data_IF_574853850082
#
_entry.id   IF_574853850082
#
_cell.length_a   1.000
_cell.length_b   1.000
_cell.length_c   1.000
_cell.angle_alpha   90.00
_cell.angle_beta   90.00
_cell.angle_gamma   90.00
#
_symmetry.space_group_name_H-M   'P 1'
#
loop_
_entity.id
_entity.type
_entity.pdbx_description
1 polymer ?
#
# COMPACT_ATOMS: atom_id res chain seq x y z
N UNK A 1 -14.25 -13.51 -20.15
CA UNK A 1 -14.62 -12.84 -20.17
C UNK A 1 -14.67 -12.47 -19.94
N UNK A 2 -14.07 -12.45 -20.34
CA UNK A 2 -13.98 -11.92 -20.13
C UNK A 2 -14.20 -10.92 -20.33
N UNK A 3 -13.90 -10.62 -20.66
CA UNK A 3 -13.95 -9.05 -21.04
C UNK A 3 -14.70 -9.35 -21.49
N UNK A 4 -14.80 -9.65 -21.62
CA UNK A 4 -14.72 -8.69 -21.98
C UNK A 4 -15.32 -7.54 -21.99
N UNK A 5 -15.08 -6.27 -21.45
CA UNK A 5 -15.20 -5.28 -21.54
C UNK A 5 -13.94 -4.62 -21.51
N UNK A 6 -13.94 -4.22 -23.05
CA UNK A 6 -12.65 -3.56 -23.24
C UNK A 6 -12.16 -1.99 -22.53
N UNK A 7 -13.58 -1.20 -22.06
CA UNK A 7 -13.29 0.07 -21.32
C UNK A 7 -12.56 -0.89 -19.89
N UNK A 8 -13.05 -1.65 -19.42
CA UNK A 8 -11.88 -1.95 -18.22
C UNK A 8 -10.65 -1.89 -18.58
N UNK A 9 -10.26 -2.53 -19.47
CA UNK A 9 -9.01 -2.80 -20.25
C UNK A 9 -7.95 -1.67 -19.63
N UNK A 10 -8.41 -0.60 -20.54
CA UNK A 10 -7.80 0.45 -20.50
C UNK A 10 -7.91 1.45 -18.72
N UNK A 11 -8.88 1.10 -18.04
CA UNK A 11 -8.93 1.44 -16.97
C UNK A 11 -7.74 1.05 -16.06
N UNK A 12 -7.37 -0.44 -16.64
CA UNK A 12 -6.35 -1.30 -15.92
C UNK A 12 -5.24 -1.03 -16.78
N UNK A 13 -4.82 -0.77 -16.88
CA UNK A 13 -3.73 -0.31 -18.18
C UNK A 13 -2.71 -1.14 -18.09
N UNK A 14 -2.03 -1.34 -16.80
CA UNK A 14 -0.86 -1.63 -16.22
C UNK A 14 -0.98 -3.58 -15.80
N UNK A 15 -0.67 -3.74 -16.55
CA UNK A 15 -0.32 -5.83 -16.09
C UNK A 15 -0.07 -5.63 -14.88
N UNK A 16 -1.18 -6.59 -13.95
CA UNK A 16 -0.75 -7.08 -12.82
C UNK A 16 -0.28 -8.34 -12.56
N UNK A 17 0.97 -8.59 -11.81
CA UNK A 17 0.87 -10.28 -11.96
C UNK A 17 1.55 -10.64 -10.38
N UNK A 18 1.93 -9.66 -9.33
CA UNK A 18 1.91 -9.99 -8.03
C UNK A 18 1.33 -9.18 -7.05
N UNK A 19 1.35 -9.48 -5.84
CA UNK A 19 0.89 -8.53 -4.80
C UNK A 19 1.98 -8.51 -3.54
N UNK A 20 2.23 -7.36 -3.55
CA UNK A 20 3.60 -7.10 -2.55
C UNK A 20 3.03 -6.74 -1.26
N UNK A 21 3.26 -7.32 0.08
CA UNK A 21 2.76 -6.81 1.36
C UNK A 21 3.60 -6.27 1.93
N UNK A 22 3.99 -5.15 2.75
CA UNK A 22 4.52 -4.16 3.28
C UNK A 22 4.13 -4.06 4.30
N UNK A 23 5.10 -4.28 5.80
CA UNK A 23 4.84 -3.07 6.62
C UNK A 23 4.84 -1.81 7.07
N UNK A 24 4.16 -0.98 8.13
CA UNK A 24 4.40 0.19 8.00
C UNK A 24 5.74 0.86 8.56
N UNK A 25 6.35 -0.28 9.47
CA UNK A 25 7.06 -0.09 10.14
C UNK A 25 6.92 0.50 11.62
N UNK A 26 5.92 0.40 12.27
CA UNK A 26 5.06 1.32 13.40
C UNK A 26 5.22 0.07 14.17
N UNK A 27 5.23 1.12 15.32
CA UNK A 27 5.56 -0.11 16.82
C UNK A 27 4.15 -0.65 17.01
N UNK A 28 4.28 -1.85 17.43
CA UNK A 28 2.85 -2.55 18.29
C UNK A 28 1.41 -1.65 18.59
N UNK A 29 0.87 -1.86 18.18
CA UNK A 29 -0.07 -1.23 19.22
C UNK A 29 -0.34 0.37 18.56
N UNK A 30 -0.01 0.74 18.19
CA UNK A 30 0.27 2.40 17.71
C UNK A 30 -0.53 2.79 16.51
N UNK A 31 -1.63 2.85 16.75
CA UNK A 31 -2.68 3.43 16.13
C UNK A 31 -2.30 4.35 14.33
N UNK A 32 -2.03 4.04 13.55
CA UNK A 32 -1.60 5.02 12.46
C UNK A 32 -2.28 4.95 11.24
N UNK A 33 -3.01 6.03 11.00
CA UNK A 33 -4.12 5.91 10.17
C UNK A 33 -3.43 6.41 8.27
N UNK A 34 -4.09 5.87 7.61
CA UNK A 34 -4.13 6.01 6.17
C UNK A 34 -3.63 7.30 6.12
N UNK A 35 -4.22 8.35 6.26
CA UNK A 35 -3.80 9.80 6.00
C UNK A 35 -2.64 10.17 6.45
N UNK A 36 -2.20 9.62 7.55
CA UNK A 36 -1.06 10.05 8.33
C UNK A 36 -0.32 9.35 7.26
N UNK A 37 -0.07 8.34 6.82
CA UNK A 37 1.12 7.94 5.99
C UNK A 37 1.13 8.44 4.50
N UNK A 38 -0.12 9.15 4.38
CA UNK A 38 -0.34 9.48 3.03
C UNK A 38 0.76 10.55 3.35
N UNK A 39 0.54 11.40 4.16
CA UNK A 39 1.36 12.56 4.75
C UNK A 39 3.03 12.24 4.80
N UNK A 40 3.27 11.72 5.16
CA UNK A 40 4.60 11.25 4.62
C UNK A 40 5.09 11.28 3.40
N UNK A 41 4.30 10.22 2.64
CA UNK A 41 4.61 10.16 1.32
C UNK A 41 4.69 11.90 0.24
N UNK A 42 3.93 12.24 0.56
CA UNK A 42 3.31 13.18 0.00
C UNK A 42 4.05 14.76 0.44
N UNK A 43 4.27 14.82 1.86
CA UNK A 43 5.12 16.15 2.22
C UNK A 43 6.60 15.82 2.41
N UNK A 44 6.32 14.24 2.48
CA UNK A 44 8.20 13.76 3.32
C UNK A 44 8.78 13.54 2.14
N UNK A 45 8.25 13.05 1.28
CA UNK A 45 8.74 12.17 -0.09
C UNK A 45 8.67 13.28 -1.29
N UNK A 46 7.94 14.41 -1.36
CA UNK A 46 7.46 14.91 -2.57
C UNK A 46 6.79 14.08 -3.14
N UNK A 47 6.38 13.29 -3.06
CA UNK A 47 5.31 12.44 -4.17
C UNK A 47 3.69 12.80 -4.24
N UNK A 48 3.45 12.62 -5.28
CA UNK A 48 2.06 12.90 -5.45
C UNK A 48 0.60 12.23 -5.05
N UNK A 49 0.89 10.90 -4.43
CA UNK A 49 0.13 10.39 -3.87
C UNK A 49 1.02 9.28 -2.08
N UNK A 50 -0.11 8.36 -2.10
CA UNK A 50 0.71 7.50 -0.94
C UNK A 50 0.66 6.78 -2.07
N UNK A 51 1.82 5.86 -1.59
CA UNK A 51 3.18 5.12 -2.27
C UNK A 51 2.07 3.45 -2.47
N UNK A 52 1.15 2.98 -1.57
CA UNK A 52 0.75 1.58 -1.45
C UNK A 52 -0.69 1.78 -1.90
N UNK A 53 -1.53 1.12 -2.65
CA UNK A 53 -2.95 0.53 -3.12
C UNK A 53 -4.46 0.54 -2.27
N UNK A 54 -3.69 -0.16 -0.64
CA UNK A 54 -4.19 -0.20 0.62
C UNK A 54 -3.35 -0.72 1.13
N UNK A 55 -4.32 0.20 2.72
CA UNK A 55 -3.73 0.42 3.87
C UNK A 55 -4.83 -0.78 4.90
N UNK A 56 -4.06 -1.70 5.22
CA UNK A 56 -4.35 -2.30 6.48
C UNK A 56 -4.70 -1.30 7.92
N UNK A 57 -5.00 -1.22 8.20
CA UNK A 57 -5.26 0.06 9.63
C UNK A 57 -5.37 -0.94 11.01
N UNK A 58 -4.46 -0.42 11.77
CA UNK A 58 -4.53 -1.43 12.95
C UNK A 58 -5.44 -2.10 13.46
N UNK A 59 -7.25 -1.28 13.26
CA UNK A 59 -8.40 -2.51 13.80
C UNK A 59 -8.69 -3.42 12.46
N UNK A 60 -7.92 -3.27 11.57
CA UNK A 60 -8.04 -4.39 10.34
C UNK A 60 -8.95 -3.48 9.26
N UNK A 61 -8.71 -2.73 9.54
CA UNK A 61 -10.01 -1.65 8.07
C UNK A 61 -8.90 -1.77 6.78
N UNK A 62 -9.47 -2.14 5.82
CA UNK A 62 -9.23 -1.90 4.61
C UNK A 62 -9.07 -0.31 4.10
N UNK A 63 -8.29 0.58 3.74
CA UNK A 63 -8.80 1.82 3.56
C UNK A 63 -7.61 1.53 2.11
N UNK A 64 -8.10 2.27 0.76
CA UNK A 64 -8.10 2.33 -0.13
C UNK A 64 -6.74 4.08 -0.31
N UNK A 65 -5.90 3.46 -0.81
CA UNK A 65 -4.58 4.34 -0.91
C UNK A 65 -4.25 5.49 -2.67
N UNK A 66 -3.25 4.67 -3.54
CA UNK A 66 -3.34 5.21 -4.98
C UNK A 66 -4.53 4.22 -5.50
N UNK A 67 -4.85 4.63 -6.53
CA UNK A 67 -5.75 4.10 -7.51
C UNK A 67 -4.87 2.79 -8.27
N UNK A 68 -5.52 1.97 -8.47
CA UNK A 68 -5.13 0.70 -8.87
C UNK A 68 -4.49 0.43 -10.44
N UNK A 69 -5.19 1.37 -10.79
CA UNK A 69 -4.88 1.79 -12.16
C UNK A 69 -3.24 2.41 -12.82
N UNK A 70 -3.01 3.16 -11.50
CA UNK A 70 -1.71 3.65 -11.53
C UNK A 70 -0.60 2.87 -10.80
N UNK A 71 0.46 2.59 -11.32
CA UNK A 71 1.82 2.02 -10.59
C UNK A 71 2.37 2.57 -9.13
N UNK A 72 2.45 1.87 -8.24
CA UNK A 72 2.53 2.29 -7.15
C UNK A 72 4.09 2.85 -6.91
N UNK A 73 4.21 3.33 -5.60
CA UNK A 73 5.48 3.43 -5.37
C UNK A 73 6.16 2.73 -3.96
N UNK A 74 6.36 1.76 -4.19
CA UNK A 74 6.49 0.82 -3.01
C UNK A 74 7.42 -0.46 -2.80
N UNK A 75 7.61 -0.69 -4.18
CA UNK A 75 8.63 -1.46 -4.36
C UNK A 75 9.49 -1.30 -5.30
N UNK A 76 10.93 -0.65 -5.68
CA UNK A 76 11.37 -0.26 -6.67
C UNK A 76 11.82 -1.76 -7.24
N UNK A 77 11.42 -1.64 -9.00
CA UNK A 77 11.86 -2.58 -10.15
C UNK A 77 10.50 -3.25 -10.28
N UNK A 78 9.45 -3.37 -9.41
CA UNK A 78 8.11 -3.95 -9.46
C UNK A 78 6.86 -2.87 -9.34
N UNK A 79 6.89 -1.77 -8.93
CA UNK A 79 5.55 -0.89 -9.09
C UNK A 79 4.93 -1.07 -10.32
N UNK A 80 5.51 -1.69 -11.17
CA UNK A 80 4.44 -1.31 -12.88
C UNK A 80 3.42 -2.25 -12.67
N UNK A 81 4.05 -3.65 -12.14
CA UNK A 81 3.21 -4.84 -12.07
C UNK A 81 2.61 -5.62 -11.04
N UNK A 82 2.84 -4.80 -9.58
CA UNK A 82 2.14 -5.08 -8.82
C UNK A 82 1.59 -4.26 -7.79
N UNK A 83 0.66 -4.86 -6.96
CA UNK A 83 -0.37 -3.91 -6.13
C UNK A 83 0.39 -4.71 -4.67
N UNK A 84 0.71 -2.83 -4.29
CA UNK A 84 1.11 -2.90 -2.61
C UNK A 84 0.10 -2.70 -1.96
N UNK A 85 0.08 -3.50 -0.55
CA UNK A 85 -0.59 -3.43 0.63
C UNK A 85 0.35 -3.36 2.16
N UNK A 86 -0.31 -2.32 2.56
CA UNK A 86 1.15 -1.75 4.12
C UNK A 86 -0.11 -2.24 4.93
N UNK A 87 0.38 -2.72 5.80
CA UNK A 87 -0.60 -3.29 7.33
C UNK A 87 0.63 -2.19 8.25
N UNK A 88 -0.65 -1.78 9.20
CA UNK A 88 0.03 -0.69 10.23
C UNK A 88 1.14 -2.04 11.56
N UNK A 89 1.74 -1.47 11.31
CA UNK A 89 2.96 -2.29 12.64
C UNK A 89 4.28 -2.29 12.11
N UNK A 90 4.59 -3.99 12.57
CA UNK A 90 5.70 -4.34 11.66
C UNK A 90 7.21 -4.11 12.90
N UNK A 91 7.23 -3.34 13.35
CA UNK A 91 8.34 -3.36 14.80
C UNK A 91 7.40 -3.62 16.08
N UNK A 92 8.21 -4.15 17.24
CA UNK A 92 8.36 -3.72 18.41
C UNK A 92 8.21 -2.19 19.12
N UNK A 93 8.25 -2.49 20.49
CA UNK A 93 8.24 -1.15 21.11
C UNK A 93 9.88 -1.06 21.31
N UNK A 94 11.04 -1.73 21.01
CA UNK A 94 12.62 -1.62 20.67
C UNK A 94 12.85 -1.17 19.09
N UNK A 95 11.72 -0.82 18.72
CA UNK A 95 12.27 -0.62 17.18
C UNK A 95 12.97 -2.08 16.54
N UNK A 96 12.37 -3.23 17.01
CA UNK A 96 12.82 -4.66 15.68
C UNK A 96 11.97 -5.14 15.39
N UNK A 97 12.47 -5.70 14.24
CA UNK A 97 11.05 -6.05 13.22
C UNK A 97 10.54 -7.33 14.24
N UNK A 98 8.78 -6.82 14.09
CA UNK A 98 8.08 -8.05 14.45
C UNK A 98 6.61 -8.52 13.81
N UNK A 99 6.21 -9.46 13.94
CA UNK A 99 5.07 -9.76 13.30
C UNK A 99 3.90 -9.28 13.93
N UNK A 100 3.51 -8.50 13.52
CA UNK A 100 2.35 -7.97 14.66
C UNK A 100 0.58 -8.03 14.23
N UNK A 101 0.99 -8.69 12.58
CA UNK A 101 -0.51 -9.12 12.07
C UNK A 101 -1.39 -9.84 13.13
N UNK A 102 -2.26 -9.47 13.24
CA UNK A 102 -3.60 -10.73 14.42
C UNK A 102 -4.17 -11.32 12.99
#
# INVERSE_FOLDING_TARGET
MWFRNLKKYFIMARKIDKIIIHCAATPEGRDVKTETIKSWHVKGNGWSDIGYHFVIELDGAVKNGRPLHRSGAHTKGHNATSIGICYVGGIDKDKKPKDTRT
#
